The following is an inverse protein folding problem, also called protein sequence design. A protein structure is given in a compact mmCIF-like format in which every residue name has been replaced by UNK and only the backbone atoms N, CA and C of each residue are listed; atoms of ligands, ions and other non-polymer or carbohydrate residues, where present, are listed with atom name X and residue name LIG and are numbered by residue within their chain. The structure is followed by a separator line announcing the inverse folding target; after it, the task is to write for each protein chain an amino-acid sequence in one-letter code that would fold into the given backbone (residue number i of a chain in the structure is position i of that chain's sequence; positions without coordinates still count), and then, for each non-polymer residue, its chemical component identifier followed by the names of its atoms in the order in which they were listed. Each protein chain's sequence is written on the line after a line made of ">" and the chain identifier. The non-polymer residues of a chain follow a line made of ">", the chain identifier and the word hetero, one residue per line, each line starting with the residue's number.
data_IF_320514401119
#
_entry.id   IF_320514401119
#
_cell.length_a   1.000
_cell.length_b   1.000
_cell.length_c   1.000
_cell.angle_alpha   90.00
_cell.angle_beta   90.00
_cell.angle_gamma   90.00
#
_symmetry.space_group_name_H-M   'P 1'
#
loop_
_entity.id
_entity.type
_entity.pdbx_description
1 polymer ?
#
# COMPACT_ATOMS: atom_id res chain seq x y z
N UNK A 1 19.79 76.83 -60.67
CA UNK A 1 20.92 76.27 -59.93
C UNK A 1 20.53 75.01 -58.89
N UNK A 2 21.13 74.16 -58.85
CA UNK A 2 20.93 72.63 -57.63
C UNK A 2 19.17 72.28 -58.05
N UNK A 3 19.59 70.58 -58.48
CA UNK A 3 18.87 69.69 -58.83
C UNK A 3 18.39 69.03 -57.24
N UNK A 4 17.54 68.93 -56.30
CA UNK A 4 17.35 67.32 -55.85
C UNK A 4 15.79 66.78 -55.76
N UNK A 5 16.54 66.02 -56.12
CA UNK A 5 15.57 64.37 -56.54
C UNK A 5 15.02 63.90 -55.24
N UNK A 6 14.08 63.38 -55.73
CA UNK A 6 12.95 62.75 -54.39
C UNK A 6 13.20 61.63 -54.89
N UNK A 7 13.47 60.30 -53.78
CA UNK A 7 13.97 58.93 -54.17
C UNK A 7 12.49 58.63 -53.34
N UNK A 8 11.44 57.94 -54.35
CA UNK A 8 10.22 57.44 -53.29
C UNK A 8 11.04 55.44 -52.97
N UNK A 9 10.94 55.56 -51.26
CA UNK A 9 11.01 54.04 -50.86
C UNK A 9 9.79 53.41 -51.10
N UNK A 10 10.50 52.19 -51.57
CA UNK A 10 9.02 51.30 -51.63
C UNK A 10 9.56 50.69 -50.00
N UNK A 11 7.82 50.54 -49.29
CA UNK A 11 7.94 49.70 -48.18
C UNK A 11 7.41 48.63 -48.19
N UNK A 12 8.47 47.18 -48.24
CA UNK A 12 8.18 45.93 -48.57
C UNK A 12 7.73 45.53 -46.98
N UNK A 13 6.37 45.05 -46.97
CA UNK A 13 5.56 44.16 -45.63
C UNK A 13 6.45 43.09 -45.92
N UNK A 14 7.10 42.68 -44.04
CA UNK A 14 7.87 41.23 -44.54
C UNK A 14 6.37 40.62 -43.18
N UNK A 15 6.07 39.89 -44.15
CA UNK A 15 4.82 38.97 -43.58
C UNK A 15 6.05 38.03 -42.29
N UNK A 16 6.01 38.05 -41.21
CA UNK A 16 6.50 36.92 -40.29
C UNK A 16 5.38 36.22 -39.80
N UNK A 17 5.71 34.49 -40.36
CA UNK A 17 4.89 33.56 -39.95
C UNK A 17 5.46 33.11 -38.91
N UNK A 18 4.89 33.10 -37.87
CA UNK A 18 4.94 32.78 -36.77
C UNK A 18 5.28 30.69 -36.95
N UNK A 19 6.35 30.33 -35.95
CA UNK A 19 6.33 29.00 -36.39
C UNK A 19 5.10 28.30 -35.50
N UNK A 20 4.70 27.07 -36.23
CA UNK A 20 3.40 26.67 -35.31
C UNK A 20 4.25 26.20 -34.50
N UNK A 21 4.00 26.40 -33.66
CA UNK A 21 4.29 25.30 -31.92
C UNK A 21 4.15 23.55 -32.04
N UNK A 22 4.73 23.45 -32.76
CA UNK A 22 4.42 21.43 -32.70
C UNK A 22 4.13 20.75 -30.84
N UNK A 23 3.23 20.62 -30.92
CA UNK A 23 2.87 20.16 -29.42
C UNK A 23 3.57 18.94 -29.61
N UNK A 24 4.85 18.91 -28.75
CA UNK A 24 6.06 17.61 -28.64
C UNK A 24 4.41 16.83 -27.82
N UNK A 25 4.67 15.32 -29.20
CA UNK A 25 3.71 13.89 -28.45
C UNK A 25 4.54 14.00 -27.42
N UNK A 26 4.41 13.13 -26.19
CA UNK A 26 4.67 13.03 -24.99
C UNK A 26 5.99 11.84 -25.36
N UNK A 27 6.68 12.00 -25.28
CA UNK A 27 7.66 10.95 -24.90
C UNK A 27 7.34 9.88 -24.54
N UNK A 28 7.00 8.92 -24.77
CA UNK A 28 7.14 7.27 -23.57
C UNK A 28 8.30 7.24 -23.22
N UNK A 29 8.57 6.99 -21.65
CA UNK A 29 9.70 7.51 -20.89
C UNK A 29 9.80 6.00 -20.47
N UNK A 30 11.70 5.18 -20.83
CA UNK A 30 11.61 4.34 -20.71
C UNK A 30 12.17 3.98 -19.38
N UNK A 31 11.32 2.79 -18.49
CA UNK A 31 12.00 2.90 -17.09
C UNK A 31 13.15 1.77 -17.29
N UNK A 32 13.82 1.95 -16.01
CA UNK A 32 14.77 1.13 -15.71
C UNK A 32 14.13 -0.65 -15.70
N UNK A 33 14.41 -1.79 -16.71
CA UNK A 33 14.01 -2.92 -16.66
C UNK A 33 15.47 -3.65 -16.41
N UNK A 34 15.03 -4.99 -15.86
CA UNK A 34 15.56 -6.12 -15.49
C UNK A 34 16.19 -7.19 -16.58
N UNK A 35 16.07 -8.59 -16.23
CA UNK A 35 16.23 -9.21 -17.84
C UNK A 35 15.35 -9.42 -18.38
N UNK A 36 14.13 -9.76 -18.13
CA UNK A 36 12.64 -9.42 -18.84
C UNK A 36 12.50 -8.28 -19.63
N UNK A 37 11.86 -8.41 -21.33
CA UNK A 37 12.10 -6.90 -21.82
C UNK A 37 10.70 -6.54 -21.77
N UNK A 38 10.72 -5.70 -21.14
CA UNK A 38 9.77 -4.10 -20.87
C UNK A 38 9.83 -2.65 -20.93
N UNK A 39 8.63 -2.44 -21.90
CA UNK A 39 8.85 -0.87 -22.01
C UNK A 39 7.97 -0.30 -20.74
N UNK A 40 8.41 0.84 -20.04
CA UNK A 40 7.77 1.67 -19.00
C UNK A 40 7.18 2.75 -20.07
N UNK A 41 5.66 2.80 -19.47
CA UNK A 41 5.36 4.09 -20.23
C UNK A 41 4.45 4.57 -19.04
N UNK A 42 4.41 6.41 -19.02
CA UNK A 42 3.58 6.92 -17.60
C UNK A 42 2.56 6.95 -18.87
N UNK A 43 1.33 6.61 -18.34
CA UNK A 43 -0.06 6.36 -18.79
C UNK A 43 -1.13 7.18 -18.10
N UNK A 44 -0.71 7.41 -16.95
CA UNK A 44 -1.64 8.69 -16.24
C UNK A 44 -0.82 9.66 -15.37
N UNK A 45 -0.63 10.81 -15.40
CA UNK A 45 -0.24 11.89 -14.10
C UNK A 45 -0.96 13.18 -13.30
N UNK A 46 -0.40 13.07 -12.56
CA UNK A 46 -1.48 14.56 -11.81
C UNK A 46 -2.62 13.74 -11.11
N UNK A 47 -2.74 12.36 -10.51
CA UNK A 47 -2.98 12.02 -9.68
C UNK A 47 -2.73 12.48 -7.94
N UNK A 48 -3.87 12.81 -7.04
CA UNK A 48 -4.04 13.39 -5.78
C UNK A 48 -3.06 12.26 -5.03
N UNK A 49 -1.88 11.67 -4.53
CA UNK A 49 -1.87 10.80 -3.90
C UNK A 49 -2.33 9.42 -4.17
N UNK A 50 -2.28 8.69 -5.12
CA UNK A 50 -2.66 7.37 -5.60
C UNK A 50 -3.04 6.58 -4.46
N UNK A 51 -3.72 5.49 -4.06
CA UNK A 51 -3.81 4.96 -3.08
C UNK A 51 -3.58 3.52 -3.35
N UNK A 52 -5.24 3.24 -4.18
CA UNK A 52 -5.12 1.94 -4.67
C UNK A 52 -5.92 1.77 -5.94
N UNK A 53 -5.47 0.91 -6.82
CA UNK A 53 -5.63 0.64 -8.01
C UNK A 53 -6.45 -0.76 -8.02
N UNK A 54 -7.72 -0.85 -8.62
CA UNK A 54 -8.47 -1.75 -9.11
C UNK A 54 -9.33 -2.13 -10.68
N UNK A 55 -9.57 -2.92 -11.09
CA UNK A 55 -9.97 -2.80 -12.11
C UNK A 55 -11.74 -3.12 -12.08
N UNK A 56 -11.87 -1.72 -12.83
CA UNK A 56 -13.59 -1.10 -12.96
C UNK A 56 -14.54 -1.25 -14.06
N UNK A 57 -15.80 -1.13 -14.24
CA UNK A 57 -16.63 -1.28 -15.75
C UNK A 57 -15.55 -0.68 -16.68
N UNK A 58 -15.49 -1.64 -17.96
CA UNK A 58 -15.12 -1.43 -19.35
C UNK A 58 -13.71 -1.47 -19.43
N UNK A 59 -13.20 -2.06 -18.31
CA UNK A 59 -11.59 -2.75 -18.54
C UNK A 59 -10.88 -0.98 -17.95
N UNK A 60 -11.75 -0.14 -17.03
CA UNK A 60 -10.39 1.14 -16.82
C UNK A 60 -10.31 0.86 -15.55
N UNK A 61 -8.95 1.32 -15.45
CA UNK A 61 -8.48 1.34 -13.87
C UNK A 61 -9.19 2.35 -12.88
N UNK A 62 -9.77 1.59 -11.78
CA UNK A 62 -10.23 2.64 -10.52
C UNK A 62 -9.12 3.07 -9.80
N UNK A 63 -8.72 4.42 -9.36
CA UNK A 63 -7.79 4.80 -8.67
C UNK A 63 -8.56 5.27 -7.24
N UNK A 64 -7.83 5.42 -6.32
CA UNK A 64 -8.35 6.17 -5.11
C UNK A 64 -7.40 6.94 -5.21
N UNK A 65 -7.88 8.31 -4.72
CA UNK A 65 -6.85 9.75 -4.66
C UNK A 65 -7.31 10.06 -3.35
N UNK A 66 -6.03 9.58 -2.37
CA UNK A 66 -6.08 10.26 -0.95
C UNK A 66 -6.15 11.45 -0.93
N UNK A 67 -5.46 12.35 -1.03
CA UNK A 67 -5.40 13.96 -0.72
C UNK A 67 -6.44 14.57 -1.70
N UNK A 68 -6.90 13.92 -3.00
CA UNK A 68 -8.29 14.55 -3.77
C UNK A 68 -9.70 14.10 -3.08
N UNK A 69 -9.62 13.71 -2.06
CA UNK A 69 -10.53 13.08 -1.51
C UNK A 69 -11.73 11.91 -2.74
N UNK A 70 -11.27 11.21 -3.70
CA UNK A 70 -12.29 10.95 -4.81
C UNK A 70 -11.43 9.70 -5.34
N UNK A 71 -12.38 8.90 -6.16
CA UNK A 71 -12.16 7.87 -7.46
C UNK A 71 -11.85 8.43 -8.36
N UNK A 72 -11.09 8.35 -9.22
CA UNK A 72 -11.15 8.44 -10.59
C UNK A 72 -10.79 7.13 -11.83
N UNK A 73 -11.88 7.10 -12.63
CA UNK A 73 -11.50 5.82 -13.95
C UNK A 73 -10.39 6.63 -14.85
N UNK A 74 -9.58 5.64 -14.98
CA UNK A 74 -8.44 5.97 -15.67
C UNK A 74 -8.54 4.96 -16.97
N UNK A 75 -8.65 5.36 -18.18
CA UNK A 75 -8.27 4.28 -19.48
C UNK A 75 -6.81 4.23 -19.75
N UNK A 76 -6.89 2.67 -19.64
CA UNK A 76 -5.31 2.39 -19.86
C UNK A 76 -4.74 2.75 -21.20
N UNK A 77 -5.56 2.96 -21.82
CA UNK A 77 -5.00 2.91 -23.63
C UNK A 77 -4.53 4.40 -23.86
N UNK A 78 -5.50 5.43 -23.38
CA UNK A 78 -5.43 6.81 -23.63
C UNK A 78 -5.09 7.60 -22.68
N UNK A 79 -5.19 6.86 -21.52
CA UNK A 79 -4.68 8.15 -20.13
C UNK A 79 -5.97 8.76 -19.98
N UNK A 80 -7.22 8.73 -20.23
CA UNK A 80 -8.11 9.45 -19.96
C UNK A 80 -8.45 9.35 -18.91
N UNK A 81 -8.51 10.43 -17.95
CA UNK A 81 -9.02 10.20 -16.55
C UNK A 81 -10.49 10.80 -15.87
N UNK A 82 -11.75 10.34 -15.81
CA UNK A 82 -12.68 10.89 -15.35
C UNK A 82 -13.17 10.43 -14.09
N UNK A 83 -14.08 11.57 -13.08
CA UNK A 83 -14.53 11.49 -11.60
C UNK A 83 -15.53 10.21 -11.82
N UNK A 84 -15.32 9.48 -11.04
CA UNK A 84 -16.56 8.24 -10.52
C UNK A 84 -16.99 9.17 -9.03
N UNK A 85 -16.64 9.61 -8.04
CA UNK A 85 -17.32 10.41 -7.10
C UNK A 85 -15.91 10.84 -6.15
N UNK A 86 -16.72 11.69 -5.67
CA UNK A 86 -16.13 12.44 -4.31
C UNK A 86 -16.67 11.52 -2.96
N UNK A 87 -15.54 11.64 -2.44
CA UNK A 87 -15.61 11.09 -0.94
C UNK A 87 -15.25 12.09 0.27
N UNK A 88 -16.29 13.01 0.67
CA UNK A 88 -15.78 13.89 1.98
C UNK A 88 -14.58 12.99 2.77
N UNK A 89 -14.12 13.90 3.83
CA UNK A 89 -13.12 13.45 4.67
C UNK A 89 -12.49 11.87 4.64
N UNK A 90 -11.74 12.17 3.28
CA UNK A 90 -10.99 10.70 2.75
C UNK A 90 -9.60 11.07 3.20
N UNK A 91 -8.84 9.97 3.77
CA UNK A 91 -7.49 9.68 3.50
C UNK A 91 -6.78 8.60 2.67
N UNK A 92 -7.75 7.55 2.87
CA UNK A 92 -7.36 5.96 2.44
C UNK A 92 -8.05 4.79 1.42
N UNK A 93 -8.54 4.75 0.79
CA UNK A 93 -8.49 4.08 -0.46
C UNK A 93 -10.20 3.19 -0.96
N UNK A 94 -10.53 2.74 -2.41
CA UNK A 94 -11.65 2.14 -2.50
C UNK A 94 -11.50 0.76 -2.49
N UNK A 95 -12.72 -0.06 -2.49
CA UNK A 95 -12.72 -1.43 -3.20
C UNK A 95 -14.19 -2.03 -3.71
N UNK A 96 -13.86 -2.18 -5.17
CA UNK A 96 -15.47 -2.55 -5.96
C UNK A 96 -15.47 -3.90 -5.08
N UNK A 97 -17.17 -3.76 -5.11
CA UNK A 97 -17.31 -5.00 -5.31
C UNK A 97 -17.57 -6.17 -6.62
N UNK A 98 -16.91 -7.44 -6.43
CA UNK A 98 -16.18 -7.49 -7.71
C UNK A 98 -17.29 -8.08 -8.94
N UNK A 99 -18.16 -8.38 -8.45
CA UNK A 99 -20.01 -8.27 -9.66
C UNK A 99 -20.20 -6.82 -10.54
N UNK A 100 -19.30 -5.82 -9.85
CA UNK A 100 -19.58 -4.24 -10.13
C UNK A 100 -19.71 -4.12 -12.09
N UNK A 101 -21.27 -3.80 -12.34
CA UNK A 101 -21.22 -3.72 -13.31
C UNK A 101 -21.61 -4.92 -14.55
N UNK A 102 -21.72 -6.19 -13.79
CA UNK A 102 -22.06 -6.82 -14.18
C UNK A 102 -23.77 -7.51 -14.04
N UNK A 103 -24.32 -7.94 -15.29
CA UNK A 103 -26.04 -7.94 -15.11
C UNK A 103 -26.32 -8.86 -13.69
N UNK A 104 -27.33 -8.16 -13.04
CA UNK A 104 -27.50 -8.57 -12.27
C UNK A 104 -26.96 -8.28 -10.34
N UNK A 105 -25.57 -7.19 -10.72
CA UNK A 105 -24.98 -6.91 -9.41
C UNK A 105 -25.40 -5.95 -8.96
N UNK A 106 -25.05 -5.79 -7.50
CA UNK A 106 -25.80 -4.91 -6.77
C UNK A 106 -25.41 -3.02 -7.02
N UNK A 107 -24.55 -3.58 -8.07
CA UNK A 107 -23.18 -2.31 -8.01
C UNK A 107 -23.15 -1.57 -6.81
N UNK A 108 -22.45 -2.70 -5.94
CA UNK A 108 -21.49 -1.62 -4.79
C UNK A 108 -20.37 -1.29 -5.04
N UNK A 109 -19.51 -0.19 -4.23
CA UNK A 109 -18.84 0.02 -4.51
C UNK A 109 -18.03 0.17 -2.42
N UNK A 110 -17.44 0.18 -2.11
CA UNK A 110 -16.91 -0.39 -1.15
C UNK A 110 -15.82 0.76 -0.36
N UNK A 111 -15.53 1.72 0.27
CA UNK A 111 -14.52 2.64 0.49
C UNK A 111 -14.12 2.60 1.47
N UNK A 112 -12.83 2.55 2.14
CA UNK A 112 -12.37 2.38 3.52
C UNK A 112 -11.80 4.35 3.75
N UNK A 113 -11.74 4.68 4.92
CA UNK A 113 -11.22 5.59 4.53
C UNK A 113 -10.88 6.14 6.56
N UNK A 114 -10.31 7.25 6.76
CA UNK A 114 -10.56 8.00 7.99
C UNK A 114 -11.36 8.99 7.87
N UNK A 115 -11.60 9.61 9.29
CA UNK A 115 -12.51 10.96 9.37
C UNK A 115 -12.25 11.27 10.46
N UNK A 116 -12.45 12.65 10.52
CA UNK A 116 -12.76 13.00 12.30
C UNK A 116 -13.54 12.98 13.02
N UNK A 117 -13.86 12.36 14.12
CA UNK A 117 -14.80 12.66 15.23
C UNK A 117 -14.25 13.14 16.84
N UNK A 118 -15.14 13.79 17.32
CA UNK A 118 -14.73 14.53 19.06
C UNK A 118 -13.41 14.82 18.76
N UNK A 119 -12.69 15.40 17.65
CA UNK A 119 -10.99 15.98 17.93
C UNK A 119 -10.60 14.44 17.52
N UNK A 120 -10.53 13.31 17.97
CA UNK A 120 -9.97 11.79 17.12
C UNK A 120 -9.66 11.31 15.22
N UNK A 121 -9.14 11.01 15.42
CA UNK A 121 -8.90 10.38 14.26
C UNK A 121 -9.65 9.03 13.97
N UNK A 122 -10.38 8.80 13.47
CA UNK A 122 -10.96 7.37 12.89
C UNK A 122 -11.24 6.60 11.85
N UNK A 123 -11.56 5.54 11.44
CA UNK A 123 -11.43 4.59 10.05
C UNK A 123 -12.74 4.27 9.89
N UNK A 124 -13.59 4.17 9.21
CA UNK A 124 -14.92 3.62 8.64
C UNK A 124 -14.70 2.85 7.12
N UNK A 125 -15.71 2.15 7.00
CA UNK A 125 -16.07 1.44 5.83
C UNK A 125 -17.13 1.97 5.35
N UNK A 126 -17.79 2.62 4.20
CA UNK A 126 -18.65 3.20 3.89
C UNK A 126 -18.98 2.60 2.38
N UNK A 127 -19.94 1.82 2.47
CA UNK A 127 -20.83 1.25 0.85
C UNK A 127 -21.22 2.44 -0.07
N UNK A 128 -21.26 2.89 -1.14
CA UNK A 128 -21.86 3.32 -2.24
C UNK A 128 -22.55 2.73 -3.23
N UNK A 129 -23.57 2.83 -3.82
CA UNK A 129 -24.28 2.48 -5.10
C UNK A 129 -23.37 3.18 -6.54
N UNK A 130 -23.16 2.81 -6.97
CA UNK A 130 -22.55 2.90 -8.44
C UNK A 130 -23.66 2.54 -9.62
N UNK A 131 -23.43 3.96 -10.49
CA UNK A 131 -24.87 3.98 -11.42
C UNK A 131 -24.33 3.72 -12.77
N UNK A 132 -24.47 2.44 -13.47
CA UNK A 132 -23.61 2.34 -14.74
C UNK A 132 -23.84 3.73 -15.83
N UNK A 133 -24.90 3.91 -16.11
CA UNK A 133 -25.56 5.29 -16.74
C UNK A 133 -24.92 6.30 -16.55
N UNK A 134 -24.51 6.84 -15.51
CA UNK A 134 -24.19 8.01 -15.17
C UNK A 134 -22.61 7.84 -14.86
N UNK A 135 -22.06 6.57 -14.68
CA UNK A 135 -20.74 6.13 -14.13
C UNK A 135 -20.39 7.24 -13.05
N UNK A 136 -21.23 7.33 -12.35
CA UNK A 136 -21.17 8.05 -10.90
C UNK A 136 -21.73 6.93 -9.35
N UNK A 137 -20.48 6.97 -8.29
CA UNK A 137 -21.17 6.47 -7.18
C UNK A 137 -21.81 7.64 -6.33
N UNK A 138 -22.61 7.11 -5.70
CA UNK A 138 -24.13 7.93 -4.88
C UNK A 138 -24.26 7.21 -3.89
N UNK A 139 -25.33 7.55 -2.82
CA UNK A 139 -26.26 6.71 -2.05
C UNK A 139 -25.26 6.08 -0.45
N UNK A 140 -23.80 6.97 -0.08
CA UNK A 140 -23.06 6.74 1.20
C UNK A 140 -23.65 6.17 2.08
N UNK A 141 -23.36 4.64 2.68
CA UNK A 141 -23.92 4.11 3.95
C UNK A 141 -22.73 3.93 4.57
N UNK A 142 -22.54 3.76 5.51
CA UNK A 142 -21.37 3.72 6.84
C UNK A 142 -22.15 2.08 7.21
N UNK A 143 -21.08 1.28 6.94
CA UNK A 143 -21.33 -0.08 7.28
C UNK A 143 -20.49 -1.21 8.65
N UNK A 144 -19.18 -0.43 8.82
CA UNK A 144 -18.39 0.02 10.18
C UNK A 144 -17.62 0.98 10.24
N UNK A 145 -17.48 1.63 11.52
CA UNK A 145 -17.05 2.77 12.09
C UNK A 145 -16.55 3.30 13.60
N UNK A 146 -15.93 3.89 13.86
CA UNK A 146 -15.03 4.04 15.13
C UNK A 146 -13.99 2.62 15.16
N UNK A 147 -13.19 2.46 13.89
CA UNK A 147 -12.15 1.97 14.17
C UNK A 147 -10.70 2.41 14.44
N UNK A 148 -9.70 2.28 14.94
CA UNK A 148 -8.86 2.92 14.98
C UNK A 148 -8.12 3.48 13.87
N UNK A 149 -7.60 4.90 13.73
CA UNK A 149 -6.88 5.36 12.95
C UNK A 149 -5.81 6.52 13.71
N UNK A 150 -5.21 6.94 12.72
CA UNK A 150 -3.77 7.87 13.60
C UNK A 150 -3.21 8.25 12.10
N UNK A 151 -1.74 8.77 12.73
CA UNK A 151 -0.96 9.70 11.92
C UNK A 151 0.22 8.64 11.43
N UNK A 152 0.24 7.90 11.50
CA UNK A 152 1.18 6.83 11.14
C UNK A 152 0.08 5.16 11.03
N UNK A 153 0.53 4.48 10.53
CA UNK A 153 0.49 2.78 10.78
C UNK A 153 -1.01 2.83 10.55
N UNK A 154 -1.91 2.90 9.58
CA UNK A 154 -2.60 2.90 9.40
C UNK A 154 -3.50 1.62 8.52
N UNK A 155 -2.84 0.81 7.97
CA UNK A 155 -2.73 -0.23 7.27
C UNK A 155 -3.85 -0.09 5.72
N UNK A 156 -5.08 -0.14 6.33
CA UNK A 156 -6.44 0.63 5.19
C UNK A 156 -6.35 -0.57 3.92
N UNK A 157 -6.12 -1.28 3.67
CA UNK A 157 -6.40 -2.37 2.55
C UNK A 157 -7.34 -2.81 2.67
N UNK A 158 -8.09 -2.97 1.47
CA UNK A 158 -9.87 -3.54 1.66
C UNK A 158 -9.97 -4.43 0.30
N UNK A 159 -10.14 -5.57 0.50
CA UNK A 159 -9.94 -7.05 -0.21
C UNK A 159 -11.51 -7.63 -0.12
N UNK A 160 -11.78 -7.91 -1.62
CA UNK A 160 -13.45 -8.81 -1.46
C UNK A 160 -12.65 -10.18 -1.36
N UNK A 161 -13.09 -11.38 -0.44
CA UNK A 161 -12.61 -13.03 -0.41
C UNK A 161 -13.58 -13.40 -1.50
N UNK A 162 -13.06 -15.06 -1.63
CA UNK A 162 -13.60 -15.48 -2.91
C UNK A 162 -15.47 -16.08 -2.16
N UNK A 163 -15.08 -15.92 -0.49
CA UNK A 163 -16.19 -16.35 0.07
C UNK A 163 -17.40 -15.18 0.01
N UNK A 164 -17.24 -14.03 -0.64
CA UNK A 164 -18.52 -12.77 -0.70
C UNK A 164 -17.75 -12.22 0.16
N UNK A 165 -17.32 -12.15 1.36
CA UNK A 165 -16.77 -11.03 2.23
C UNK A 165 -16.14 -10.40 2.39
N UNK A 166 -15.47 -8.96 2.80
CA UNK A 166 -14.57 -7.87 3.06
C UNK A 166 -13.62 -8.65 3.86
N UNK A 167 -12.23 -8.20 3.62
CA UNK A 167 -11.58 -8.34 4.21
C UNK A 167 -10.57 -6.82 4.55
N UNK A 168 -10.66 -6.41 5.64
CA UNK A 168 -9.56 -4.64 5.93
C UNK A 168 -8.73 -4.88 6.68
N UNK A 169 -7.66 -4.32 6.48
CA UNK A 169 -6.47 -4.48 7.22
C UNK A 169 -6.27 -2.86 8.11
N UNK A 170 -6.01 -2.93 9.27
CA UNK A 170 -5.85 -2.00 10.03
C UNK A 170 -4.29 -1.91 11.22
N UNK A 171 -3.69 -1.15 10.75
CA UNK A 171 -2.20 -1.17 11.18
C UNK A 171 -2.55 -0.59 12.98
N UNK A 172 -1.32 -0.92 13.78
CA UNK A 172 -1.32 -0.14 15.29
C UNK A 172 -1.18 0.62 15.36
N UNK A 173 -1.32 1.96 14.35
CA UNK A 173 -1.34 2.99 14.88
C UNK A 173 0.19 3.95 15.25
N UNK A 174 1.55 2.85 14.80
CA UNK A 174 2.57 4.00 15.18
C UNK A 174 3.03 3.60 16.66
N UNK A 175 2.42 3.15 17.44
CA UNK A 175 2.18 3.08 19.03
C UNK A 175 3.83 2.24 19.31
N UNK A 176 4.69 2.63 20.01
CA UNK A 176 5.84 2.02 20.84
C UNK A 176 7.27 2.82 19.45
N UNK A 177 6.63 3.65 19.28
CA UNK A 177 7.87 4.55 18.51
C UNK A 177 7.80 6.22 18.16
N UNK A 178 8.67 7.08 17.51
CA UNK A 178 8.97 7.94 17.29
C UNK A 178 7.74 8.94 18.17
N UNK A 179 6.74 9.43 17.62
CA UNK A 179 5.81 10.59 19.02
C UNK A 179 4.94 9.65 19.65
N UNK A 180 4.93 8.39 19.43
CA UNK A 180 4.02 7.95 20.17
C UNK A 180 4.46 6.32 20.82
N UNK A 181 5.86 6.98 21.35
CA UNK A 181 6.77 5.98 21.86
C UNK A 181 6.46 4.99 22.92
N UNK A 182 5.44 5.77 23.64
CA UNK A 182 4.96 5.23 25.55
C UNK A 182 3.64 4.99 25.02
N UNK A 183 3.25 5.48 23.76
CA UNK A 183 2.16 4.62 23.41
C UNK A 183 1.93 3.14 23.52
N UNK A 184 0.78 2.06 24.46
CA UNK A 184 0.72 1.22 24.25
C UNK A 184 0.37 0.38 22.72
N UNK A 185 0.85 -0.83 22.38
CA UNK A 185 0.68 -1.14 21.44
C UNK A 185 -0.87 -2.33 21.66
N UNK A 186 -1.32 -2.36 21.24
CA UNK A 186 -2.48 -3.24 21.04
C UNK A 186 -2.71 -4.07 20.48
N UNK A 187 -1.77 -4.49 19.56
CA UNK A 187 -2.17 -5.27 18.40
C UNK A 187 -2.29 -7.32 19.18
N UNK A 188 -2.09 -7.01 20.18
CA UNK A 188 -2.06 -8.28 20.66
C UNK A 188 -3.74 -8.48 21.40
N UNK A 189 -4.53 -7.19 21.36
CA UNK A 189 -5.80 -7.27 22.47
C UNK A 189 -6.50 -7.73 21.12
N UNK A 190 -7.44 -8.65 22.21
CA UNK A 190 -8.79 -8.49 21.34
C UNK A 190 -9.88 -8.06 22.37
N UNK A 191 -11.08 -7.56 21.16
CA UNK A 191 -11.94 -7.17 21.57
C UNK A 191 -13.21 -7.89 22.58
N UNK A 192 -13.48 -7.46 23.37
CA UNK A 192 -14.75 -8.18 25.00
C UNK A 192 -16.09 -8.12 24.01
N UNK A 193 -16.80 -9.11 24.87
CA UNK A 193 -18.21 -8.75 24.07
C UNK A 193 -18.65 -7.81 23.91
N UNK A 194 -18.79 -6.73 25.48
CA UNK A 194 -19.12 -5.59 26.19
C UNK A 194 -18.78 -4.35 25.05
N UNK A 195 -17.32 -4.40 25.00
CA UNK A 195 -17.11 -3.10 23.77
C UNK A 195 -18.01 -3.72 22.33
N UNK A 196 -17.84 -4.80 21.82
CA UNK A 196 -18.90 -5.08 20.79
C UNK A 196 -20.16 -4.86 20.56
N UNK A 197 -20.82 -5.02 22.32
CA UNK A 197 -21.98 -4.53 22.04
C UNK A 197 -22.47 -3.31 22.72
N UNK A 198 -21.22 -2.46 22.79
CA UNK A 198 -21.39 -1.15 22.62
C UNK A 198 -20.83 -0.23 21.50
N UNK A 199 -20.34 -1.27 20.50
CA UNK A 199 -19.87 -0.78 18.90
C UNK A 199 -18.55 0.01 19.11
N UNK A 200 -17.75 -0.28 20.38
CA UNK A 200 -16.12 0.07 20.79
C UNK A 200 -15.57 -0.77 20.04
N UNK A 201 -14.92 -0.45 18.73
CA UNK A 201 -13.96 -0.85 18.01
C UNK A 201 -12.38 -0.44 18.43
N UNK A 202 -12.36 -0.03 19.46
CA UNK A 202 -10.93 0.15 19.93
C UNK A 202 -9.61 -0.52 20.12
N UNK A 203 -10.37 -1.78 20.03
CA UNK A 203 -9.14 -2.91 19.96
C UNK A 203 -9.30 -3.85 18.73
N UNK A 204 -9.10 -2.73 17.65
CA UNK A 204 -9.54 -3.38 16.18
C UNK A 204 -7.78 -2.71 15.34
N UNK A 205 -6.96 -1.84 16.48
CA UNK A 205 -5.49 -1.78 16.07
C UNK A 205 -4.87 -3.23 15.98
N UNK A 206 -3.80 -3.44 14.91
CA UNK A 206 -3.12 -4.55 14.23
C UNK A 206 -3.55 -6.00 14.15
N UNK A 207 -5.07 -5.34 13.45
CA UNK A 207 -5.67 -6.74 12.98
C UNK A 207 -5.87 -6.55 11.71
N UNK A 208 -6.51 -7.90 11.00
CA UNK A 208 -7.11 -7.77 9.36
C UNK A 208 -8.33 -8.42 10.13
N UNK A 209 -9.65 -7.79 10.03
CA UNK A 209 -11.16 -7.78 9.94
C UNK A 209 -11.51 -8.55 8.83
N UNK A 210 -13.04 -9.37 9.21
CA UNK A 210 -13.59 -10.02 7.49
C UNK A 210 -14.92 -9.55 8.22
N UNK A 211 -15.70 -9.20 7.65
CA UNK A 211 -16.49 -8.79 7.45
C UNK A 211 -18.07 -9.02 6.53
N UNK A 212 -19.59 -9.30 6.56
CA UNK A 212 -19.94 -9.37 5.66
C UNK A 212 -20.27 -8.11 4.94
N UNK A 213 -21.06 -8.21 3.40
CA UNK A 213 -20.66 -6.50 3.08
C UNK A 213 -21.82 -5.98 3.30
N UNK A 214 -22.36 -6.01 4.60
CA UNK A 214 -24.16 -5.12 5.12
C UNK A 214 -23.18 -4.39 6.70
N UNK A 215 -21.80 -4.87 6.98
CA UNK A 215 -20.70 -4.30 7.99
C UNK A 215 -20.71 -5.70 9.37
N UNK A 216 -21.80 -6.55 9.25
CA UNK A 216 -22.00 -7.55 10.58
C UNK A 216 -21.21 -8.41 10.58
N UNK A 217 -20.93 -8.94 11.52
CA UNK A 217 -19.88 -10.06 12.20
C UNK A 217 -20.58 -11.44 11.21
N UNK A 218 -19.63 -12.19 9.96
CA UNK A 218 -20.09 -13.45 9.88
C UNK A 218 -19.95 -14.74 10.96
N UNK A 219 -21.14 -15.56 10.57
CA UNK A 219 -21.35 -16.37 11.89
C UNK A 219 -19.89 -17.76 11.77
N UNK A 220 -19.66 -17.51 10.77
CA UNK A 220 -17.98 -18.94 10.55
C UNK A 220 -17.03 -17.96 10.67
N UNK A 221 -16.84 -16.35 11.45
CA UNK A 221 -15.51 -15.81 11.85
C UNK A 221 -14.81 -16.91 12.99
N UNK A 222 -14.06 -16.57 13.25
CA UNK A 222 -13.29 -17.44 14.00
C UNK A 222 -13.71 -17.04 15.69
N UNK A 223 -13.61 -17.39 16.72
CA UNK A 223 -13.65 -17.51 18.07
C UNK A 223 -12.21 -16.90 18.78
N UNK A 224 -11.57 -15.75 18.86
CA UNK A 224 -10.73 -15.88 19.89
C UNK A 224 -11.10 -15.53 21.17
N UNK A 225 -10.57 -16.11 21.86
CA UNK A 225 -10.43 -15.83 23.52
C UNK A 225 -11.47 -15.76 23.85
N UNK A 226 -12.65 -16.76 23.62
CA UNK A 226 -14.57 -17.35 23.49
C UNK A 226 -15.09 -16.03 22.64
N UNK A 227 -14.52 -14.82 21.89
CA UNK A 227 -15.67 -13.86 21.18
C UNK A 227 -15.48 -14.16 19.89
N UNK A 228 -16.58 -14.02 19.21
CA UNK A 228 -16.59 -13.87 17.99
C UNK A 228 -16.87 -12.56 17.37
N UNK A 229 -15.86 -11.74 16.45
CA UNK A 229 -15.77 -10.36 16.45
C UNK A 229 -15.70 -10.84 15.07
N UNK A 230 -15.23 -9.65 14.73
CA UNK A 230 -14.92 -9.18 12.95
C UNK A 230 -13.33 -9.34 12.94
N UNK A 231 -13.04 -9.34 14.28
CA UNK A 231 -11.20 -9.54 14.10
C UNK A 231 -10.88 -11.19 13.27
N UNK A 232 -10.30 -11.46 12.06
CA UNK A 232 -9.97 -12.43 11.14
C UNK A 232 -8.87 -12.99 11.71
N UNK A 233 -7.28 -12.03 12.00
CA UNK A 233 -6.27 -11.99 12.29
C UNK A 233 -6.10 -11.44 12.83
N UNK A 234 -4.90 -11.44 13.60
CA UNK A 234 -4.47 -10.34 14.81
C UNK A 234 -2.44 -10.07 14.97
N UNK A 235 -2.02 -9.59 15.93
CA UNK A 235 -0.66 -9.33 16.07
C UNK A 235 0.08 -8.55 14.81
N UNK A 236 -0.58 -8.04 13.63
CA UNK A 236 -0.07 -7.16 12.75
C UNK A 236 0.78 -5.78 13.26
N UNK A 237 1.46 -5.26 12.67
CA UNK A 237 2.16 -4.02 12.68
C UNK A 237 1.59 -2.94 11.62
N UNK A 238 1.54 -3.27 10.39
CA UNK A 238 1.48 -2.43 9.60
C UNK A 238 0.64 -3.01 7.85
N UNK A 239 0.10 -3.21 8.02
CA UNK A 239 -0.44 -4.64 6.83
C UNK A 239 -1.03 -3.49 6.00
N UNK A 240 -0.08 -3.32 4.68
CA UNK A 240 -0.58 -2.44 3.89
C UNK A 240 -1.05 -2.96 2.51
N UNK A 241 -0.41 -4.41 2.25
CA UNK A 241 -0.97 -5.42 1.07
C UNK A 241 -2.50 -6.21 1.39
N UNK A 242 -3.01 -6.45 0.44
CA UNK A 242 -3.83 -7.81 1.09
C UNK A 242 -4.06 -8.37 -0.89
N UNK A 243 -4.23 -9.41 -0.89
CA UNK A 243 -4.91 -10.07 -2.20
C UNK A 243 -4.74 -11.59 -1.97
N UNK A 244 -5.97 -12.07 -2.60
CA UNK A 244 -6.32 -13.67 -2.54
C UNK A 244 -5.48 -14.04 -4.22
N UNK A 245 -4.92 -15.66 -3.75
CA UNK A 245 -4.73 -16.35 -5.00
C UNK A 245 -5.91 -17.81 -4.71
N UNK A 246 -6.71 -17.64 -5.48
CA UNK A 246 -7.88 -18.59 -5.14
C UNK A 246 -8.34 -18.50 -3.52
N UNK A 247 -8.27 -18.85 -2.49
CA UNK A 247 -8.75 -18.84 -1.24
C UNK A 247 -7.86 -19.10 -0.09
N UNK A 248 -6.70 -18.69 -0.82
CA UNK A 248 -5.75 -18.35 0.07
C UNK A 248 -5.59 -16.49 0.09
N UNK A 249 -5.44 -16.01 1.33
CA UNK A 249 -5.41 -15.01 1.63
C UNK A 249 -4.09 -14.12 2.07
N UNK A 250 -3.11 -13.81 1.52
CA UNK A 250 -2.11 -13.45 1.69
C UNK A 250 -1.74 -12.04 1.74
N UNK A 251 -1.09 -11.21 3.29
CA UNK A 251 -0.65 -9.77 3.57
C UNK A 251 0.73 -9.54 3.66
N UNK A 252 0.95 -8.19 3.23
CA UNK A 252 2.26 -7.83 3.55
C UNK A 252 2.54 -6.69 3.63
N UNK A 253 3.53 -6.59 5.42
CA UNK A 253 3.69 -5.73 6.18
C UNK A 253 5.12 -5.07 6.68
N UNK A 254 4.61 -3.81 6.73
CA UNK A 254 6.24 -3.22 7.37
C UNK A 254 6.72 -4.05 8.55
N UNK A 255 8.05 -4.17 8.78
CA UNK A 255 8.62 -4.80 10.09
C UNK A 255 8.87 -3.43 10.54
N UNK A 256 9.86 -3.43 11.80
CA UNK A 256 10.12 -2.06 12.37
C UNK A 256 11.12 -1.54 11.82
N UNK A 257 12.50 -2.04 12.08
CA UNK A 257 13.47 -1.51 11.07
C UNK A 257 14.27 -2.79 10.28
N UNK A 258 14.09 -4.16 10.29
CA UNK A 258 14.30 -5.28 9.31
C UNK A 258 12.99 -5.88 9.05
N UNK A 259 13.14 -7.26 8.40
CA UNK A 259 12.05 -8.17 8.48
C UNK A 259 10.51 -7.44 8.42
N UNK A 260 10.61 -6.94 7.07
CA UNK A 260 9.69 -6.71 6.08
C UNK A 260 8.84 -7.87 5.69
N UNK A 261 7.70 -7.98 6.39
CA UNK A 261 6.73 -9.60 5.92
C UNK A 261 5.61 -9.41 5.00
N UNK A 262 5.73 -10.67 4.28
CA UNK A 262 4.77 -11.54 3.58
C UNK A 262 4.24 -12.81 4.11
N UNK A 263 2.86 -12.93 4.57
CA UNK A 263 2.34 -13.59 5.63
C UNK A 263 1.05 -14.21 4.49
N UNK A 264 0.59 -15.77 4.90
CA UNK A 264 -0.29 -16.08 4.47
C UNK A 264 -0.94 -16.19 5.39
N UNK A 265 -2.19 -15.78 5.36
CA UNK A 265 -3.42 -15.70 6.66
C UNK A 265 -4.24 -16.98 7.04
N UNK A 266 -4.68 -17.03 8.20
CA UNK A 266 -5.24 -18.32 8.67
C UNK A 266 -6.31 -17.83 9.68
N UNK A 267 -7.17 -17.98 9.50
CA UNK A 267 -8.38 -17.21 10.50
C UNK A 267 -7.80 -17.70 12.33
N UNK A 268 -8.21 -16.98 12.85
CA UNK A 268 -7.86 -17.04 14.49
C UNK A 268 -6.21 -16.93 14.19
N UNK A 269 -5.26 -16.91 13.48
CA UNK A 269 -3.99 -16.69 13.34
C UNK A 269 -3.18 -15.31 13.80
N UNK A 270 -2.25 -15.57 14.71
CA UNK A 270 -1.77 -14.33 15.78
C UNK A 270 -0.50 -14.25 14.85
N UNK A 271 -0.04 -13.27 14.56
CA UNK A 271 0.91 -12.90 13.68
C UNK A 271 2.28 -11.90 14.00
N UNK A 272 2.34 -12.80 15.69
CA UNK A 272 3.25 -12.12 16.92
C UNK A 272 3.53 -10.57 16.92
N UNK A 273 3.45 -9.66 16.29
CA UNK A 273 3.65 -8.30 16.53
C UNK A 273 3.03 -7.84 18.01
N UNK A 274 3.57 -7.58 19.06
CA UNK A 274 5.02 -6.23 18.48
C UNK A 274 6.11 -7.63 19.42
N UNK A 275 5.54 -8.73 19.64
CA UNK A 275 6.66 -9.53 20.56
C UNK A 275 7.93 -10.64 19.06
N UNK A 276 6.97 -10.23 18.03
CA UNK A 276 7.76 -11.06 17.19
C UNK A 276 7.70 -10.27 16.17
N UNK A 277 8.83 -9.92 15.24
CA UNK A 277 9.27 -9.26 13.98
C UNK A 277 9.85 -10.30 13.02
N UNK A 278 8.94 -11.09 11.48
CA UNK A 278 9.37 -11.35 11.01
C UNK A 278 9.47 -13.22 11.37
N UNK A 279 10.45 -13.94 11.51
CA UNK A 279 10.61 -15.49 11.90
C UNK A 279 10.84 -15.44 13.77
N UNK A 280 10.75 -16.05 14.15
CA UNK A 280 10.94 -15.97 15.32
C UNK A 280 12.14 -16.69 16.03
N UNK A 281 13.60 -15.88 15.42
CA UNK A 281 14.78 -16.46 15.68
C UNK A 281 15.73 -15.43 16.43
N UNK A 282 15.35 -14.50 17.16
CA UNK A 282 15.85 -13.49 17.93
C UNK A 282 17.16 -12.85 17.31
N UNK A 283 16.85 -12.54 15.76
CA UNK A 283 17.92 -11.83 14.91
C UNK A 283 17.55 -11.08 14.49
N UNK A 284 18.04 -9.32 14.80
CA UNK A 284 17.62 -7.93 13.92
C UNK A 284 16.75 -7.20 15.17
N UNK A 285 15.86 -8.05 16.01
CA UNK A 285 15.02 -7.39 16.79
C UNK A 285 15.03 -8.12 18.21
N UNK A 286 14.29 -7.07 18.82
CA UNK A 286 14.28 -7.30 20.76
C UNK A 286 12.89 -6.29 20.70
N UNK A 287 12.03 -6.56 20.96
CA UNK A 287 10.78 -6.13 21.76
C UNK A 287 11.14 -5.53 23.22
N UNK A 288 11.15 -4.07 23.05
CA UNK A 288 11.22 -2.83 23.49
C UNK A 288 10.06 -2.57 24.03
N UNK A 289 9.14 -2.51 25.43
CA UNK A 289 8.09 -2.19 25.94
C UNK A 289 8.03 -0.66 26.76
N UNK A 290 8.21 -0.14 25.55
CA UNK A 290 8.59 1.65 26.18
C UNK A 290 7.27 2.25 26.85
N UNK A 291 6.02 1.94 26.73
CA UNK A 291 5.30 2.00 27.67
C UNK A 291 4.67 1.54 28.60
N UNK A 292 5.40 0.73 29.15
CA UNK A 292 5.94 -0.45 30.40
C UNK A 292 7.03 0.18 31.24
N UNK A 293 8.08 1.03 30.66
CA UNK A 293 9.03 1.75 31.04
C UNK A 293 8.69 2.69 32.14
N UNK A 294 9.56 2.79 33.34
CA UNK A 294 9.25 4.10 34.16
C UNK A 294 9.28 5.19 33.73
N UNK A 295 8.12 6.25 33.62
CA UNK A 295 9.14 7.91 33.48
C UNK A 295 9.26 7.51 31.77
N UNK A 296 8.68 7.16 30.76
CA UNK A 296 9.37 6.59 29.69
C UNK A 296 8.77 8.36 29.08
N UNK A 297 8.28 8.83 29.05
CA UNK A 297 8.31 10.27 28.26
C UNK A 297 9.55 11.15 28.77
N UNK A 298 10.16 10.78 30.03
CA UNK A 298 11.34 11.70 30.55
C UNK A 298 13.02 10.52 29.49
N UNK A 299 12.86 9.37 29.06
CA UNK A 299 13.75 8.78 28.42
C UNK A 299 14.33 8.93 27.33
N UNK A 300 15.80 9.42 27.29
CA UNK A 300 16.24 9.43 25.77
C UNK A 300 15.64 8.43 24.88
N UNK A 301 14.89 8.83 23.94
CA UNK A 301 14.57 8.34 22.55
C UNK A 301 15.70 8.45 21.11
N UNK A 302 15.68 7.21 21.26
CA UNK A 302 17.14 6.78 19.81
C UNK A 302 16.14 6.52 18.67
N UNK A 303 16.50 7.33 17.45
CA UNK A 303 15.79 6.42 16.52
C UNK A 303 16.40 5.34 15.76
N UNK A 304 17.49 5.11 16.62
CA UNK A 304 17.93 3.42 16.34
C UNK A 304 17.40 2.33 17.25
N UNK A 305 16.87 1.58 16.40
CA UNK A 305 16.21 0.14 16.77
C UNK A 305 17.17 -0.32 17.98
N UNK A 306 18.52 -0.28 18.38
CA UNK A 306 19.44 -0.82 18.99
C UNK A 306 19.57 -0.06 20.42
N UNK A 307 19.05 1.45 20.11
CA UNK A 307 19.57 1.66 21.32
C UNK A 307 18.31 1.62 22.46
N UNK A 308 18.14 0.69 22.95
CA UNK A 308 16.65 0.67 23.90
C UNK A 308 17.62 1.00 25.45
N UNK A 309 17.19 1.68 25.92
CA UNK A 309 17.87 2.02 27.72
C UNK A 309 17.26 0.77 28.27
N UNK A 310 18.19 0.60 29.27
CA UNK A 310 18.18 -0.49 30.20
C UNK A 310 17.02 -0.55 30.90
N UNK A 311 16.17 1.00 31.45
CA UNK A 311 15.19 0.91 32.25
C UNK A 311 13.63 0.62 31.54
N UNK A 312 13.74 0.29 29.84
CA UNK A 312 12.87 -0.27 29.11
C UNK A 312 13.02 -2.04 29.66
N UNK A 313 11.83 -2.41 29.42
CA UNK A 313 11.25 -4.00 29.98
C UNK A 313 11.94 -4.27 28.36
N UNK A 314 12.72 -5.47 28.02
CA UNK A 314 13.45 -5.99 26.90
C UNK A 314 12.60 -7.26 26.76
N UNK A 315 12.40 -7.85 26.10
CA UNK A 315 11.87 -9.50 25.66
C UNK A 315 12.39 -9.92 24.28
N UNK A 316 13.18 -10.79 24.05
CA UNK A 316 13.33 -11.82 23.19
C UNK A 316 12.48 -12.38 22.58
N UNK A 317 11.86 -12.57 20.94
CA UNK A 317 11.20 -13.26 20.22
C UNK A 317 11.04 -14.80 20.89
N UNK A 318 12.11 -15.62 21.14
CA UNK A 318 12.17 -17.12 21.73
C UNK A 318 11.59 -16.91 22.73
N UNK A 319 11.38 -15.66 23.73
CA UNK A 319 10.69 -16.04 25.16
C UNK A 319 9.39 -16.12 25.18
N UNK A 320 8.62 -15.20 23.31
CA UNK A 320 7.20 -15.11 24.00
C UNK A 320 6.81 -16.48 23.47
N UNK A 321 5.67 -16.88 23.72
CA UNK A 321 5.14 -18.30 23.29
C UNK A 321 3.87 -17.81 23.00
N UNK A 322 3.13 -18.27 22.23
CA UNK A 322 1.55 -18.49 21.64
C UNK A 322 1.65 -19.51 20.63
N UNK A 323 0.45 -20.06 20.86
CA UNK A 323 -0.35 -21.30 20.25
C UNK A 323 -0.49 -21.12 18.91
N UNK A 324 -1.17 -19.96 18.96
CA UNK A 324 -1.78 -19.88 17.70
C UNK A 324 -0.76 -19.03 16.65
N UNK A 325 0.26 -18.59 17.15
CA UNK A 325 1.47 -17.95 16.22
C UNK A 325 1.18 -18.90 14.72
N UNK A 326 1.71 -17.78 14.02
CA UNK A 326 2.46 -18.10 12.21
C UNK A 326 2.89 -17.17 12.25
N UNK A 327 4.37 -17.81 12.14
CA UNK A 327 5.19 -17.32 10.61
C UNK A 327 5.28 -16.82 9.61
N UNK A 328 5.80 -15.80 8.85
CA UNK A 328 5.66 -15.36 7.83
C UNK A 328 6.14 -16.35 6.67
N UNK A 329 5.48 -16.35 5.09
CA UNK A 329 6.25 -17.26 4.31
C UNK A 329 7.80 -16.86 3.53
N UNK A 330 7.84 -15.08 3.70
CA UNK A 330 9.10 -14.63 3.87
C UNK A 330 9.10 -13.30 4.34
N UNK A 331 10.82 -12.89 4.27
CA UNK A 331 10.87 -11.41 4.94
C UNK A 331 11.75 -10.68 4.23
N UNK A 332 12.02 -9.49 4.14
CA UNK A 332 12.58 -8.93 3.22
C UNK A 332 13.22 -7.59 4.59
N UNK A 333 14.43 -7.65 4.83
CA UNK A 333 15.37 -8.87 5.26
C UNK A 333 15.56 -9.18 6.68
N UNK A 334 15.62 -10.50 7.31
CA UNK A 334 16.50 -10.65 8.35
C UNK A 334 17.75 -10.31 7.85
N UNK A 335 18.22 -9.72 9.02
CA UNK A 335 19.51 -9.07 9.83
C UNK A 335 19.95 -9.84 10.66
N UNK A 336 21.34 -10.15 11.15
CA UNK A 336 22.10 -10.77 12.73
C UNK A 336 22.41 -9.51 13.13
N UNK A 337 22.06 -9.96 14.67
CA UNK A 337 22.02 -9.21 15.85
C UNK A 337 23.26 -7.77 15.68
N UNK A 338 24.24 -8.73 14.69
CA UNK A 338 25.28 -7.91 14.76
C UNK A 338 25.34 -6.46 13.66
N UNK A 339 24.08 -6.20 12.89
CA UNK A 339 24.14 -5.86 11.65
C UNK A 339 24.01 -4.25 12.40
N UNK A 340 24.71 -3.45 11.45
CA UNK A 340 25.17 -2.22 11.82
C UNK A 340 23.57 -0.95 10.97
N UNK A 341 23.10 -0.52 11.95
CA UNK A 341 21.56 0.01 11.92
C UNK A 341 22.30 1.72 11.19
N UNK A 342 23.13 2.24 11.98
CA UNK A 342 24.14 3.32 12.07
C UNK A 342 24.79 4.07 10.43
N UNK A 343 24.59 3.08 9.72
CA UNK A 343 25.07 3.06 8.22
C UNK A 343 24.55 4.52 7.38
N UNK A 344 25.77 5.09 7.39
CA UNK A 344 26.01 6.78 7.31
C UNK A 344 25.84 7.28 5.60
N UNK A 345 25.79 6.35 4.90
CA UNK A 345 25.07 6.30 2.83
C UNK A 345 23.71 7.11 3.30
N UNK A 346 22.91 7.50 4.01
CA UNK A 346 21.74 7.84 3.64
C UNK A 346 21.39 8.82 5.00
N UNK A 347 22.81 9.62 5.75
CA UNK A 347 22.99 10.82 6.91
C UNK A 347 21.65 10.35 7.61
N UNK A 348 20.92 11.45 7.58
CA UNK A 348 19.68 11.80 8.61
C UNK A 348 18.78 10.89 8.54
N UNK A 349 18.71 10.34 7.01
CA UNK A 349 17.60 9.69 7.16
C UNK A 349 17.75 8.05 6.93
N UNK A 350 18.85 7.30 7.76
CA UNK A 350 18.90 6.20 7.99
C UNK A 350 18.20 5.37 7.53
N UNK A 351 16.87 5.59 7.96
CA UNK A 351 15.95 4.52 7.89
C UNK A 351 15.79 4.03 6.79
N UNK A 352 15.89 4.34 5.80
CA UNK A 352 16.02 4.33 4.09
C UNK A 352 17.00 3.48 3.60
N UNK A 353 18.22 3.18 4.57
CA UNK A 353 19.20 2.42 4.46
C UNK A 353 18.97 0.55 5.07
N UNK A 354 18.08 0.59 5.98
CA UNK A 354 18.04 -0.36 6.99
C UNK A 354 16.99 -1.14 6.21
N UNK A 355 17.29 -2.46 6.42
CA UNK A 355 17.36 -3.88 5.49
C UNK A 355 15.84 -4.07 5.54
N UNK A 356 15.41 -3.12 4.78
CA UNK A 356 13.58 -3.35 4.40
C UNK A 356 13.31 -2.78 3.22
N UNK A 357 12.06 -3.24 2.71
CA UNK A 357 11.69 -2.55 1.18
C UNK A 357 10.09 -1.62 1.73
N UNK A 358 9.77 -1.86 2.61
CA UNK A 358 8.59 -0.71 3.16
C UNK A 358 7.32 -1.29 1.90
N UNK A 359 6.62 -2.26 2.33
CA UNK A 359 5.95 -3.00 1.34
C UNK A 359 4.54 -2.36 1.14
N UNK A 360 3.84 -1.70 0.38
CA UNK A 360 2.81 -0.38 0.40
C UNK A 360 1.90 -1.22 -0.23
N UNK A 361 1.59 -2.64 -1.37
CA UNK A 361 0.75 -3.74 -1.24
C UNK A 361 1.46 -5.13 -2.15
N UNK A 362 0.52 -5.71 -2.31
CA UNK A 362 0.80 -7.14 -2.83
C UNK A 362 -0.23 -7.44 -3.83
N UNK A 363 0.10 -7.62 -5.01
CA UNK A 363 -0.75 -7.91 -6.32
C UNK A 363 -0.12 -9.60 -6.57
N UNK A 364 -1.59 -9.99 -7.22
CA UNK A 364 -1.08 -11.70 -7.69
C UNK A 364 -0.41 -11.79 -9.19
N UNK A 365 0.63 -12.46 -9.71
CA UNK A 365 0.86 -12.57 -11.06
C UNK A 365 0.29 -13.95 -11.17
N UNK A 366 -1.05 -14.39 -11.89
CA UNK A 366 -1.64 -15.65 -12.17
C UNK A 366 -0.25 -16.78 -12.72
N UNK A 367 -0.66 -18.17 -12.69
CA UNK A 367 0.02 -19.75 -13.03
C UNK A 367 0.54 -19.69 -14.31
N UNK A 368 -0.41 -19.49 -15.07
CA UNK A 368 -1.17 -19.41 -16.77
C UNK A 368 -0.35 -17.84 -17.41
N UNK A 369 0.11 -17.23 -16.64
CA UNK A 369 0.09 -15.74 -17.35
C UNK A 369 1.48 -15.77 -18.39
N UNK A 370 1.58 -14.56 -19.37
CA UNK A 370 2.46 -15.12 -20.36
C UNK A 370 3.67 -14.63 -20.36
N UNK A 371 4.24 -13.78 -18.86
CA UNK A 371 5.38 -13.05 -19.21
C UNK A 371 6.30 -14.73 -18.29
N UNK A 372 7.20 -15.29 -19.45
CA UNK A 372 8.19 -16.53 -18.78
C UNK A 372 8.57 -15.90 -17.37
N UNK A 373 8.63 -17.46 -16.96
CA UNK A 373 9.30 -17.40 -15.42
C UNK A 373 8.42 -16.47 -14.00
N UNK A 374 7.23 -15.93 -14.63
CA UNK A 374 6.74 -14.99 -13.49
C UNK A 374 5.44 -15.69 -13.02
N UNK A 375 5.22 -16.82 -13.75
CA UNK A 375 3.74 -17.55 -13.23
C UNK A 375 3.69 -18.09 -11.80
N UNK A 376 2.63 -17.96 -11.17
CA UNK A 376 2.60 -18.08 -9.28
C UNK A 376 3.18 -17.16 -8.70
N UNK A 377 3.59 -15.98 -8.73
CA UNK A 377 4.06 -15.23 -8.09
C UNK A 377 3.21 -14.13 -7.72
N UNK A 378 3.75 -13.80 -5.98
CA UNK A 378 3.11 -12.10 -5.43
C UNK A 378 4.47 -10.77 -6.17
N UNK A 379 3.66 -9.95 -6.14
CA UNK A 379 4.14 -8.68 -6.66
C UNK A 379 4.19 -7.91 -5.41
N UNK A 380 5.21 -7.68 -5.18
CA UNK A 380 5.39 -6.51 -4.14
C UNK A 380 5.67 -5.00 -4.19
N UNK A 381 4.84 -4.06 -3.93
CA UNK A 381 5.60 -2.52 -4.17
C UNK A 381 6.10 -1.96 -2.93
N UNK A 382 7.65 -1.71 -3.30
CA UNK A 382 8.37 -0.51 -2.09
C UNK A 382 7.96 0.74 -2.56
N UNK A 383 7.40 1.10 -1.34
CA UNK A 383 7.84 3.24 -1.00
C UNK A 383 9.18 3.18 -1.07
N UNK A 384 9.98 2.03 -0.59
CA UNK A 384 11.74 3.01 -0.03
C UNK A 384 12.62 3.20 -1.32
N UNK A 385 12.12 2.32 -2.12
CA UNK A 385 13.08 2.24 -3.85
C UNK A 385 12.48 2.48 -5.18
N UNK A 386 11.25 2.87 -5.11
CA UNK A 386 10.38 2.73 -6.42
C UNK A 386 10.17 1.40 -7.38
N UNK A 387 10.31 0.31 -6.47
CA UNK A 387 10.76 -1.18 -6.89
C UNK A 387 9.32 -2.08 -6.85
N UNK A 388 9.26 -3.01 -7.80
CA UNK A 388 8.88 -4.10 -7.64
C UNK A 388 9.07 -5.41 -6.94
N UNK A 389 9.36 -5.97 -6.19
CA UNK A 389 9.53 -7.43 -6.09
C UNK A 389 9.05 -8.55 -5.79
N UNK A 390 8.94 -9.27 -6.81
CA UNK A 390 8.39 -10.24 -7.21
C UNK A 390 9.11 -11.93 -6.21
N UNK A 391 8.02 -12.33 -5.79
CA UNK A 391 8.00 -13.16 -5.11
C UNK A 391 7.56 -14.98 -5.19
N UNK A 392 8.06 -15.92 -6.30
CA UNK A 392 7.57 -16.85 -6.93
C UNK A 392 7.05 -17.72 -5.66
N UNK A 393 6.14 -18.21 -5.57
CA UNK A 393 5.31 -19.53 -5.10
C UNK A 393 5.42 -21.04 -4.98
N UNK A 394 5.58 -21.83 -4.23
CA UNK A 394 5.68 -23.41 -4.43
C UNK A 394 4.48 -23.88 -5.06
N UNK A 395 4.20 -24.76 -5.95
CA UNK A 395 3.24 -25.32 -6.85
C UNK A 395 1.98 -25.37 -5.85
N UNK A 396 1.71 -25.65 -4.58
CA UNK A 396 0.17 -25.57 -3.25
C UNK A 396 -0.23 -24.06 -3.06
N UNK A 397 0.58 -23.11 -3.88
CA UNK A 397 0.87 -21.73 -3.37
C UNK A 397 0.40 -21.08 -1.86
N UNK A 398 1.32 -21.89 -0.61
CA UNK A 398 1.55 -21.58 0.40
C UNK A 398 2.60 -21.13 1.03
N UNK A 399 3.84 -21.19 0.17
CA UNK A 399 5.07 -20.58 0.91
C UNK A 399 5.87 -19.92 -0.13
N UNK A 400 6.80 -19.42 0.09
CA UNK A 400 8.00 -18.78 -1.08
C UNK A 400 8.46 -20.09 -1.16
N UNK A 401 9.37 -19.52 -2.55
CA UNK A 401 9.80 -20.61 -3.56
C UNK A 401 10.88 -19.95 -4.14
N UNK A 402 12.50 -20.26 -3.61
CA UNK A 402 13.24 -19.42 -4.73
C UNK A 402 13.68 -18.28 -4.73
N UNK A 403 14.52 -17.31 -5.21
CA UNK A 403 15.16 -16.22 -4.64
C UNK A 403 13.90 -14.99 -5.30
N UNK A 404 13.38 -13.82 -4.44
CA UNK A 404 13.07 -12.63 -4.52
C UNK A 404 13.67 -12.03 -5.59
N UNK A 405 12.86 -11.11 -6.93
CA UNK A 405 13.79 -10.41 -7.67
C UNK A 405 13.43 -9.36 -7.95
N UNK A 406 14.04 -8.59 -8.02
CA UNK A 406 13.81 -6.81 -7.95
C UNK A 406 13.63 -6.29 -9.79
N UNK A 407 12.56 -6.04 -9.77
CA UNK A 407 11.98 -4.96 -11.20
C UNK A 407 11.78 -3.62 -11.26
N UNK A 408 11.91 -3.20 -12.16
CA UNK A 408 11.51 -1.70 -12.43
C UNK A 408 12.20 -0.84 -11.17
N UNK A 409 13.21 -0.70 -10.91
CA UNK A 409 13.83 0.30 -10.01
C UNK A 409 13.74 1.71 -10.60
N UNK A 410 12.96 2.90 -9.76
CA UNK A 410 12.88 4.11 -10.24
C UNK A 410 13.05 4.97 -8.98
N UNK A 411 13.74 6.52 -9.12
CA UNK A 411 13.47 7.16 -7.98
C UNK A 411 11.82 7.40 -7.24
N UNK A 412 10.89 6.91 -7.68
CA UNK A 412 9.83 6.53 -7.08
C UNK A 412 9.75 6.23 -5.59
N UNK A 413 8.25 6.06 -5.08
CA UNK A 413 7.55 5.17 -4.22
C UNK A 413 6.51 4.41 -4.96
N UNK A 414 6.94 3.29 -5.00
CA UNK A 414 5.55 2.70 -5.23
C UNK A 414 4.62 2.05 -4.88
N UNK A 415 3.30 2.59 -4.74
CA UNK A 415 2.30 2.54 -4.07
C UNK A 415 0.93 1.50 -3.88
N UNK A 416 0.81 1.25 -5.39
CA UNK A 416 0.21 0.32 -5.40
C UNK A 416 0.68 -0.39 -7.07
N UNK A 417 0.48 -2.12 -6.82
CA UNK A 417 0.32 -2.80 -8.44
C UNK A 417 -0.76 -3.54 -8.75
N UNK A 418 -1.58 -3.23 -9.86
CA UNK A 418 -2.20 -4.31 -10.81
C UNK A 418 -2.15 -4.92 -11.82
N UNK A 419 -2.02 -6.00 -12.44
CA UNK A 419 -2.17 -6.98 -13.26
C UNK A 419 -2.85 -6.79 -14.19
N UNK A 420 -2.82 -6.73 -15.48
CA UNK A 420 -3.95 -6.67 -16.76
C UNK A 420 -4.64 -8.02 -16.88
N UNK A 421 -5.66 -7.40 -17.16
CA UNK A 421 -6.23 -8.58 -17.32
C UNK A 421 -5.61 -10.20 -18.70
N UNK A 422 -4.98 -9.55 -19.00
CA UNK A 422 -4.18 -10.29 -20.46
C UNK A 422 -2.73 -10.77 -19.49
N UNK A 423 -2.57 -10.45 -18.49
CA UNK A 423 -1.23 -10.58 -17.98
C UNK A 423 -0.04 -10.21 -18.48
N UNK A 424 0.07 -9.41 -19.58
CA UNK A 424 1.20 -8.44 -19.70
C UNK A 424 1.91 -7.60 -19.67
N UNK A 425 0.57 -6.36 -18.72
CA UNK A 425 0.78 -5.44 -18.59
C UNK A 425 0.99 -5.28 -17.06
N UNK A 426 2.07 -5.04 -15.84
CA UNK A 426 1.88 -4.10 -14.79
C UNK A 426 2.04 -2.88 -14.55
N UNK A 427 1.04 -2.33 -14.18
CA UNK A 427 0.36 -1.27 -13.87
C UNK A 427 0.45 -0.49 -12.03
N UNK A 428 1.53 0.14 -12.57
CA UNK A 428 2.33 0.54 -10.92
C UNK A 428 1.88 2.23 -10.55
N UNK A 429 1.12 2.67 -9.43
CA UNK A 429 1.14 3.75 -8.76
C UNK A 429 2.25 4.21 -8.08
N UNK A 430 2.40 5.48 -8.32
CA UNK A 430 3.50 5.99 -7.72
C UNK A 430 2.78 7.31 -6.80
N UNK A 431 3.62 7.32 -5.61
CA UNK A 431 2.79 8.06 -4.50
C UNK A 431 3.26 9.40 -4.83
N UNK A 432 2.81 11.17 -3.98
CA UNK A 432 3.12 12.37 -4.87
C UNK A 432 4.75 12.85 -4.08
N UNK A 433 4.94 12.35 -2.86
CA UNK A 433 5.76 12.70 -1.73
C UNK A 433 6.32 11.81 -1.09
N UNK A 434 7.51 12.50 -0.70
CA UNK A 434 8.09 11.30 0.23
C UNK A 434 9.58 10.82 0.11
N UNK A 435 10.22 10.29 0.63
CA UNK A 435 12.02 9.89 0.66
C UNK A 435 11.99 8.78 -0.11
N UNK A 436 12.55 8.74 -0.93
CA UNK A 436 12.95 7.14 -0.98
C UNK A 436 14.53 7.12 -1.58
N UNK A 437 14.77 5.77 -1.90
CA UNK A 437 16.54 5.58 -2.66
C UNK A 437 16.39 5.74 -4.24
N UNK A 438 17.12 6.62 -4.51
CA UNK A 438 17.70 6.57 -6.07
C UNK A 438 18.46 5.49 -6.32
N UNK A 439 18.44 5.41 -7.66
CA UNK A 439 19.36 4.16 -8.46
C UNK A 439 21.18 4.37 -8.24
N UNK A 440 21.55 4.80 -7.55
CA UNK A 440 22.98 5.21 -6.67
C UNK A 440 22.55 4.92 -5.20
N UNK A 441 21.50 4.24 -4.96
CA UNK A 441 21.13 3.97 -3.39
C UNK A 441 21.12 4.88 -2.57
N UNK A 442 21.27 6.55 -2.71
CA UNK A 442 21.10 7.38 -1.92
C UNK A 442 19.55 8.08 -1.56
N UNK A 443 19.48 8.84 -0.51
CA UNK A 443 18.16 9.29 -0.23
C UNK A 443 17.86 10.46 -1.71
N UNK A 444 16.72 10.55 -2.21
CA UNK A 444 16.08 11.45 -2.83
C UNK A 444 14.42 11.85 -2.38
N UNK A 445 14.65 13.27 -2.76
CA UNK A 445 13.26 13.79 -2.42
C UNK A 445 12.43 14.03 -3.09
N UNK A 446 12.91 14.27 -4.50
CA UNK A 446 12.09 14.46 -5.83
C UNK A 446 11.92 13.28 -6.34
N UNK A 447 10.88 12.60 -6.70
CA UNK A 447 10.65 11.63 -7.48
C UNK A 447 10.00 12.07 -8.60
N UNK A 448 10.66 11.10 -9.64
CA UNK A 448 10.47 11.05 -11.36
C UNK A 448 9.15 11.31 -11.66
N UNK A 449 8.42 10.76 -11.29
CA UNK A 449 6.89 10.58 -11.92
C UNK A 449 5.81 10.34 -11.02
N UNK A 450 5.97 11.81 -9.72
CA UNK A 450 4.87 12.29 -8.57
C UNK A 450 3.27 11.66 -9.01
N UNK A 451 2.53 10.88 -8.12
CA UNK A 451 1.40 11.17 -8.48
C UNK A 451 0.76 10.25 -10.14
N UNK A 452 1.54 9.24 -10.62
CA UNK A 452 1.58 8.67 -11.88
C UNK A 452 0.91 7.37 -11.65
N UNK A 453 0.72 6.74 -13.18
CA UNK A 453 0.33 5.53 -13.28
C UNK A 453 1.06 5.13 -14.11
N UNK A 454 2.14 4.03 -13.99
CA UNK A 454 3.32 3.48 -14.98
C UNK A 454 2.93 1.97 -15.29
N UNK A 455 2.71 1.75 -16.49
CA UNK A 455 2.41 0.72 -17.24
C UNK A 455 3.96 -0.11 -17.70
N UNK A 456 4.10 -0.53 -17.27
CA UNK A 456 5.52 -1.97 -17.70
C UNK A 456 4.82 -3.00 -18.77
N UNK A 457 4.97 -3.27 -19.91
CA UNK A 457 4.65 -3.54 -21.03
C UNK A 457 5.48 -4.44 -21.31
N UNK A 458 5.58 -6.31 -21.37
CA UNK A 458 5.79 -6.92 -21.62
C UNK A 458 6.02 -7.47 -23.34
N UNK A 459 7.42 -7.20 -23.44
CA UNK A 459 7.05 -7.07 -25.24
C UNK A 459 8.64 -8.61 -25.51
N UNK A 460 7.44 -9.65 -25.89
CA UNK A 460 8.58 -10.99 -26.19
C UNK A 460 9.06 -10.68 -27.62
N UNK A 461 9.22 -9.73 -28.23
CA UNK A 461 9.99 -9.32 -29.70
C UNK A 461 11.24 -8.77 -29.61
N UNK A 462 11.29 -7.65 -27.80
CA UNK A 462 12.60 -7.31 -27.97
C UNK A 462 13.58 -8.25 -26.84
#
# INVERSE_FOLDING_TARGET
>A
MHHSRVMAGAMTLLLLSAPASWAATPQKEKAVTTAEPFEGVVIAEGLSAPWDMVWGPGNHIWVSEREGSRITSVDPETGEKKLVGSIPDVKVGPQLDPDLGKNGSKNNVYVAHTYMDGGREHARIVRFHYDPQTRKIADPKVILSNMPAGDDHNGGRLRFGPDGKLYYSIGEQGHNQGANVCKPIDAQRIPTKAELDAGDHSAYAGKVLRLNPDGGIPDDNPVINGVRSHVYTYGHRNPQGLVFVGDLLFEAEHGPSSDDEINLLVGGGNYGWPHVAGFRDDQGYVYGNWSAAPDCEKLAKSYFPTDIPASVPQQKETEWKAEDFREPIKTFYTVPNSYNFRDGRCGDMAYLCWPTIAPSSVAYYPANGPIPGWGNSLLVTSLKNGALYRVPLNADGKTAQGDVTKYFHTPNRYRSALVSPDGKTIYVATDVRGNALGNDGKPVNDMKNPGSIIAFIYDAKQ
#
